data_IF_663995668384
#
_entry.id   IF_663995668384
#
_cell.length_a   1.000
_cell.length_b   1.000
_cell.length_c   1.000
_cell.angle_alpha   90.00
_cell.angle_beta   90.00
_cell.angle_gamma   90.00
#
_symmetry.space_group_name_H-M   'P 1'
#
loop_
_entity.id
_entity.type
_entity.pdbx_description
1 polymer ?
#
# COMPACT_ATOMS: atom_id res chain seq x y z
N UNK A 1 -27.90 -27.80 1.52
CA UNK A 1 -26.27 -26.84 1.63
C UNK A 1 -26.06 -25.85 2.83
N UNK A 2 -25.74 -26.58 3.93
CA UNK A 2 -25.25 -26.39 5.13
C UNK A 2 -23.49 -26.97 4.64
N UNK A 3 -23.28 -27.47 4.14
CA UNK A 3 -21.77 -28.13 3.96
C UNK A 3 -20.74 -26.94 4.11
N UNK A 4 -21.00 -25.89 3.39
CA UNK A 4 -20.06 -24.91 3.31
C UNK A 4 -19.62 -24.04 4.53
N UNK A 5 -20.33 -24.70 5.24
CA UNK A 5 -20.22 -23.84 7.21
C UNK A 5 -19.71 -24.65 7.91
N UNK A 6 -19.75 -25.99 7.14
CA UNK A 6 -19.51 -27.47 8.34
C UNK A 6 -18.38 -27.02 8.69
N UNK A 7 -17.76 -27.37 9.36
CA UNK A 7 -16.30 -26.75 10.14
C UNK A 7 -14.98 -28.09 9.82
N UNK A 8 -14.18 -27.93 9.66
CA UNK A 8 -12.90 -28.57 9.35
C UNK A 8 -11.91 -29.14 9.96
N UNK A 9 -12.09 -30.65 10.82
CA UNK A 9 -10.96 -30.63 11.35
C UNK A 9 -9.42 -31.00 10.74
N UNK A 10 -8.72 -30.61 10.73
CA UNK A 10 -7.44 -30.88 10.29
C UNK A 10 -6.68 -31.21 11.13
N UNK A 11 -6.08 -32.67 10.92
CA UNK A 11 -5.50 -33.86 12.16
C UNK A 11 -4.90 -33.13 12.53
N UNK A 12 -4.26 -31.70 12.65
CA UNK A 12 -2.65 -31.38 13.31
C UNK A 12 -2.71 -29.88 13.36
N UNK A 13 -3.97 -29.44 13.74
CA UNK A 13 -3.87 -27.44 14.29
C UNK A 13 -5.38 -27.78 14.98
N UNK A 14 -5.04 -26.98 16.33
CA UNK A 14 -6.80 -26.49 16.78
C UNK A 14 -7.49 -25.60 16.19
N UNK A 15 -6.62 -24.65 14.96
CA UNK A 15 -7.94 -24.23 14.23
C UNK A 15 -9.17 -24.84 13.25
N UNK A 16 -10.04 -24.43 14.50
CA UNK A 16 -11.63 -24.52 13.52
C UNK A 16 -11.63 -24.01 12.50
N UNK A 17 -12.11 -23.92 11.16
CA UNK A 17 -12.31 -23.41 10.26
C UNK A 17 -13.14 -23.90 9.11
N UNK A 18 -13.70 -23.47 8.24
CA UNK A 18 -14.78 -23.71 7.74
C UNK A 18 -13.99 -23.83 6.19
N UNK A 19 -14.86 -24.50 5.29
CA UNK A 19 -14.38 -25.16 3.40
C UNK A 19 -14.41 -23.67 3.36
N UNK A 20 -15.37 -22.93 3.34
CA UNK A 20 -15.80 -20.95 2.61
C UNK A 20 -14.48 -20.28 3.12
N UNK A 21 -14.28 -20.33 4.21
CA UNK A 21 -12.98 -19.37 4.84
C UNK A 21 -12.05 -20.11 4.45
N UNK A 22 -11.35 -20.88 3.87
CA UNK A 22 -10.48 -21.65 3.16
C UNK A 22 -10.54 -21.12 1.84
N UNK A 23 -11.27 -21.52 1.17
CA UNK A 23 -11.69 -20.85 0.13
C UNK A 23 -11.40 -18.85 -0.30
N UNK A 24 -12.34 -18.37 0.48
CA UNK A 24 -12.19 -17.09 0.56
C UNK A 24 -10.35 -16.54 0.90
N UNK A 25 -10.11 -16.93 2.10
CA UNK A 25 -8.09 -16.70 2.34
C UNK A 25 -7.73 -16.58 1.37
N UNK A 26 -8.19 -18.04 0.34
CA UNK A 26 -7.04 -18.33 -0.86
C UNK A 26 -7.37 -17.47 -2.10
N UNK A 27 -8.40 -16.79 -2.20
CA UNK A 27 -8.75 -16.02 -3.71
C UNK A 27 -9.56 -17.14 -4.47
N UNK A 28 -10.49 -17.74 -3.78
CA UNK A 28 -10.84 -19.22 -4.47
C UNK A 28 -12.38 -19.08 -4.49
N UNK A 29 -12.89 -19.66 -5.49
CA UNK A 29 -14.20 -20.04 -4.77
C UNK A 29 -14.89 -21.66 -4.97
N UNK A 30 -15.75 -21.60 -4.09
CA UNK A 30 -16.65 -23.10 -4.36
C UNK A 30 -17.94 -23.02 -4.05
N UNK A 31 -18.15 -23.51 -5.15
CA UNK A 31 -19.78 -23.66 -5.50
C UNK A 31 -20.39 -25.52 -6.19
N UNK A 32 -21.54 -25.58 -5.93
CA UNK A 32 -22.30 -26.83 -6.20
C UNK A 32 -22.91 -26.71 -7.04
N UNK A 33 -22.50 -27.55 -8.25
CA UNK A 33 -23.59 -27.13 -9.56
C UNK A 33 -24.32 -28.66 -9.70
N UNK A 34 -25.87 -28.74 -9.43
CA UNK A 34 -26.62 -29.72 -10.59
C UNK A 34 -26.74 -29.80 -11.72
N UNK A 35 -26.46 -30.47 -12.74
CA UNK A 35 -26.52 -30.89 -13.58
C UNK A 35 -28.29 -31.83 -14.04
N UNK A 36 -29.17 -31.04 -14.40
CA UNK A 36 -30.85 -31.40 -14.17
C UNK A 36 -31.02 -32.31 -15.00
N UNK A 37 -30.27 -32.91 -15.86
CA UNK A 37 -30.60 -33.96 -17.15
C UNK A 37 -29.51 -35.47 -16.95
N UNK A 38 -28.26 -35.58 -16.13
CA UNK A 38 -27.68 -36.70 -16.30
C UNK A 38 -27.37 -37.28 -14.66
N UNK A 39 -28.44 -36.77 -13.51
CA UNK A 39 -28.13 -37.56 -11.86
C UNK A 39 -26.42 -37.42 -12.08
N UNK A 40 -25.54 -36.59 -12.44
CA UNK A 40 -24.52 -36.00 -11.90
C UNK A 40 -24.25 -35.37 -11.07
N UNK A 41 -23.64 -34.81 -9.86
CA UNK A 41 -23.50 -33.45 -9.63
C UNK A 41 -22.23 -33.11 -8.66
N UNK A 42 -21.38 -32.39 -9.10
CA UNK A 42 -19.63 -32.40 -9.15
C UNK A 42 -20.04 -30.57 -8.34
N UNK A 43 -18.34 -30.45 -7.93
CA UNK A 43 -17.98 -29.59 -7.14
C UNK A 43 -16.68 -28.80 -8.08
N UNK A 44 -17.19 -27.85 -8.08
CA UNK A 44 -16.20 -26.43 -8.82
C UNK A 44 -15.36 -25.72 -7.40
N UNK A 45 -14.18 -26.19 -7.89
CA UNK A 45 -13.17 -25.43 -6.97
C UNK A 45 -12.02 -24.47 -7.66
N UNK A 46 -12.90 -22.83 -7.47
CA UNK A 46 -11.88 -22.67 -8.49
C UNK A 46 -10.33 -21.87 -7.85
N UNK A 47 -9.26 -22.30 -8.10
CA UNK A 47 -7.92 -22.34 -7.49
C UNK A 47 -6.93 -21.17 -8.67
N UNK A 48 -6.31 -20.53 -7.58
CA UNK A 48 -5.14 -19.26 -8.30
C UNK A 48 -4.35 -20.38 -9.16
N UNK A 49 -4.24 -19.81 -10.56
CA UNK A 49 -3.40 -20.47 -11.47
C UNK A 49 -1.79 -20.10 -10.79
N UNK A 50 -1.68 -21.49 -10.30
CA UNK A 50 -0.03 -21.45 -9.52
C UNK A 50 0.82 -21.02 -11.22
N UNK A 51 1.80 -20.31 -10.98
CA UNK A 51 2.73 -20.03 -12.15
C UNK A 51 3.42 -21.24 -11.95
N UNK A 52 3.12 -22.24 -12.92
CA UNK A 52 4.51 -23.45 -12.87
C UNK A 52 5.22 -23.10 -13.34
N UNK A 53 6.75 -22.43 -12.92
CA UNK A 53 7.34 -22.88 -13.77
C UNK A 53 8.09 -23.94 -14.60
N UNK A 54 8.03 -24.01 -15.99
CA UNK A 54 8.62 -24.73 -16.67
C UNK A 54 10.21 -24.51 -17.12
N UNK A 55 11.31 -25.15 -16.70
CA UNK A 55 11.80 -25.68 -17.06
C UNK A 55 12.70 -25.56 -18.71
N UNK A 56 13.83 -25.69 -18.88
CA UNK A 56 13.90 -24.60 -20.40
C UNK A 56 14.12 -25.33 -21.90
N UNK A 57 13.43 -24.68 -22.86
CA UNK A 57 14.40 -24.38 -24.31
C UNK A 57 15.56 -23.81 -24.11
N UNK A 58 16.77 -24.16 -24.22
CA UNK A 58 17.96 -24.00 -24.63
C UNK A 58 18.26 -22.11 -24.03
N UNK A 59 18.91 -22.17 -23.04
CA UNK A 59 19.21 -20.53 -22.21
C UNK A 59 20.82 -20.54 -23.46
N UNK A 60 20.32 -19.42 -24.11
CA UNK A 60 21.06 -18.57 -24.88
C UNK A 60 21.15 -17.67 -23.77
N UNK A 61 22.42 -17.41 -23.09
CA UNK A 61 23.16 -16.24 -22.05
C UNK A 61 22.83 -15.33 -22.31
N UNK A 62 21.21 -14.84 -21.76
CA UNK A 62 21.12 -13.59 -21.21
C UNK A 62 21.60 -13.77 -19.97
N UNK A 63 21.65 -12.45 -19.86
CA UNK A 63 22.44 -12.09 -18.16
C UNK A 63 20.94 -12.09 -17.15
N UNK A 64 21.18 -12.60 -16.35
CA UNK A 64 20.37 -12.45 -14.91
C UNK A 64 19.89 -11.37 -15.47
N UNK A 65 18.21 -11.37 -15.37
CA UNK A 65 17.85 -9.86 -15.12
C UNK A 65 17.83 -9.41 -13.80
N UNK A 66 18.51 -7.90 -13.58
CA UNK A 66 18.87 -7.14 -12.51
C UNK A 66 17.93 -7.06 -11.45
N UNK A 67 18.30 -7.82 -10.42
CA UNK A 67 17.75 -7.29 -9.32
C UNK A 67 16.92 -6.09 -9.12
N UNK A 68 15.95 -6.06 -9.46
CA UNK A 68 14.59 -5.01 -9.44
C UNK A 68 15.20 -4.24 -7.99
N UNK A 69 15.72 -3.22 -7.96
CA UNK A 69 16.56 -2.34 -6.95
C UNK A 69 14.62 -1.72 -6.73
N UNK A 70 14.84 -2.08 -5.57
CA UNK A 70 14.13 -1.57 -4.44
C UNK A 70 13.45 -0.15 -4.72
N UNK A 71 12.30 0.48 -4.58
CA UNK A 71 12.48 1.87 -4.73
C UNK A 71 13.20 2.54 -3.67
N UNK A 72 14.26 3.56 -4.13
CA UNK A 72 15.35 4.21 -3.26
C UNK A 72 14.37 4.57 -2.24
N UNK A 73 14.99 4.88 -0.76
CA UNK A 73 14.46 5.16 0.24
C UNK A 73 14.60 6.76 0.15
N UNK A 74 14.02 7.97 0.37
CA UNK A 74 13.46 8.84 0.47
C UNK A 74 13.58 9.35 1.49
N UNK A 75 14.66 10.58 2.04
CA UNK A 75 14.76 11.16 3.59
C UNK A 75 14.64 12.24 2.92
N UNK A 76 13.45 13.49 3.09
CA UNK A 76 13.59 14.61 3.12
C UNK A 76 12.45 14.98 4.34
N UNK A 77 13.11 15.58 5.65
CA UNK A 77 12.18 15.85 6.36
C UNK A 77 11.77 17.12 6.23
N UNK A 78 12.28 18.13 5.67
CA UNK A 78 11.82 19.27 5.14
C UNK A 78 10.20 19.04 4.53
N UNK A 79 9.64 18.14 3.95
CA UNK A 79 8.68 18.10 3.25
C UNK A 79 7.79 17.85 4.22
N UNK A 80 8.08 16.91 5.58
CA UNK A 80 6.90 17.12 6.96
C UNK A 80 7.09 18.50 7.81
N UNK A 81 8.35 19.44 7.39
CA UNK A 81 7.94 20.86 8.00
C UNK A 81 7.24 21.93 7.57
N UNK A 82 6.55 21.60 6.09
CA UNK A 82 5.43 22.90 6.13
C UNK A 82 4.68 23.16 6.73
N UNK A 83 4.16 24.10 7.28
CA UNK A 83 3.61 24.76 9.01
C UNK A 83 2.02 24.16 8.67
N UNK A 84 1.63 23.17 8.29
CA UNK A 84 0.53 22.85 8.22
C UNK A 84 0.19 22.45 10.25
N UNK A 85 0.36 22.89 11.09
CA UNK A 85 -0.12 22.84 12.17
C UNK A 85 -1.67 22.92 12.23
N UNK A 86 -1.95 21.48 12.33
CA UNK A 86 -3.80 21.94 12.84
C UNK A 86 -2.79 21.51 14.35
N UNK A 87 -3.24 21.93 14.84
CA UNK A 87 -2.84 21.97 16.77
C UNK A 87 -3.94 21.11 17.28
N UNK A 88 -5.09 21.33 16.72
CA UNK A 88 -6.19 20.39 16.96
C UNK A 88 -6.35 18.95 17.01
N UNK A 89 -5.42 18.47 16.06
CA UNK A 89 -4.77 17.15 16.36
C UNK A 89 -3.55 16.41 16.86
N UNK A 90 -2.83 17.63 16.51
CA UNK A 90 -1.19 17.43 17.44
C UNK A 90 -1.04 16.01 18.86
N UNK A 91 -2.32 16.42 19.73
CA UNK A 91 -2.10 16.62 21.14
C UNK A 91 -3.48 14.81 20.91
N UNK A 92 -3.87 14.85 19.58
CA UNK A 92 -4.78 13.46 19.61
C UNK A 92 -4.11 12.72 20.15
N UNK A 93 -4.91 11.40 20.48
CA UNK A 93 -4.86 10.10 20.86
C UNK A 93 -4.66 9.41 18.97
N UNK A 94 -3.66 8.53 18.97
CA UNK A 94 -3.39 8.54 17.52
C UNK A 94 -4.67 7.25 16.98
N UNK A 95 -4.95 6.79 17.99
CA UNK A 95 -6.58 5.72 17.81
C UNK A 95 -7.58 5.86 17.72
N UNK A 96 -7.63 7.63 18.01
CA UNK A 96 -8.77 8.64 17.56
C UNK A 96 -8.80 9.21 16.25
N UNK A 97 -7.95 9.39 15.84
CA UNK A 97 -7.19 9.67 14.45
C UNK A 97 -8.26 9.05 13.08
N UNK A 98 -8.64 10.39 12.34
CA UNK A 98 -8.61 9.44 10.91
C UNK A 98 -7.39 9.66 9.88
N UNK A 99 -6.98 8.42 9.04
CA UNK A 99 -6.13 8.94 8.64
C UNK A 99 -6.71 7.92 7.01
N UNK A 100 -5.76 9.33 6.12
CA UNK A 100 -5.54 8.58 4.77
C UNK A 100 -4.50 7.74 4.31
N UNK A 101 -4.34 6.63 4.04
CA UNK A 101 -3.69 5.93 3.56
C UNK A 101 -3.06 5.71 2.41
N UNK A 102 -2.08 6.32 1.76
CA UNK A 102 -2.14 6.24 0.23
C UNK A 102 -0.46 6.09 -0.47
N UNK A 103 -0.37 5.42 -1.46
CA UNK A 103 0.90 5.34 -2.55
C UNK A 103 0.73 5.58 -4.06
N UNK A 104 1.53 6.39 -4.52
CA UNK A 104 1.58 6.98 -6.02
C UNK A 104 2.37 5.53 -6.68
N UNK A 105 1.98 5.26 -8.26
CA UNK A 105 2.99 4.92 -8.86
C UNK A 105 3.18 5.70 -10.19
N UNK A 106 4.63 5.50 -10.62
CA UNK A 106 4.97 7.10 -11.41
C UNK A 106 6.33 6.23 -12.75
N UNK A 107 6.30 7.40 -13.54
CA UNK A 107 7.16 6.76 -14.17
C UNK A 107 8.85 6.10 -14.05
N UNK A 108 8.90 7.05 -13.41
CA UNK A 108 10.43 6.59 -12.74
C UNK A 108 10.43 7.02 -11.03
N UNK A 109 12.03 7.66 -10.72
CA UNK A 109 12.29 7.53 -9.29
C UNK A 109 12.78 9.04 -9.14
N UNK A 110 12.63 9.90 -9.90
CA UNK A 110 12.98 11.25 -9.94
C UNK A 110 12.03 12.24 -10.13
N UNK A 111 11.63 12.68 -8.73
CA UNK A 111 10.53 13.99 -9.01
C UNK A 111 11.02 15.31 -9.86
N UNK A 112 10.17 16.11 -10.45
CA UNK A 112 10.16 16.68 -11.25
C UNK A 112 10.74 16.32 -12.80
N UNK A 113 11.26 14.99 -12.60
CA UNK A 113 11.36 14.51 -14.07
C UNK A 113 10.54 13.46 -14.58
N UNK A 114 10.39 12.93 -13.65
CA UNK A 114 9.27 11.88 -13.64
C UNK A 114 7.72 12.28 -13.44
N UNK A 115 6.83 11.50 -13.80
CA UNK A 115 5.24 11.99 -13.75
C UNK A 115 4.62 10.44 -13.27
N UNK A 116 3.10 11.27 -12.18
CA UNK A 116 2.44 9.94 -11.72
C UNK A 116 1.55 9.46 -12.69
N UNK A 117 1.61 8.12 -12.35
CA UNK A 117 0.70 7.12 -13.31
C UNK A 117 -0.58 6.84 -12.35
N UNK A 118 -0.46 6.21 -11.82
CA UNK A 118 -1.55 6.29 -10.25
C UNK A 118 -1.42 6.47 -9.12
N UNK A 119 -2.57 6.54 -7.86
CA UNK A 119 -2.50 6.96 -6.99
C UNK A 119 -4.14 6.18 -6.03
N UNK A 120 -3.35 5.54 -5.53
CA UNK A 120 -4.21 4.82 -4.77
C UNK A 120 -4.35 5.09 -2.74
N UNK A 121 -5.45 4.99 -2.89
CA UNK A 121 -5.56 5.63 -1.21
C UNK A 121 -6.90 5.05 -0.51
N UNK A 122 -7.11 5.18 0.70
CA UNK A 122 -8.16 4.47 1.40
C UNK A 122 -8.32 5.14 2.98
N UNK A 123 -8.54 5.07 3.22
CA UNK A 123 -9.75 5.46 4.65
C UNK A 123 -8.93 4.94 5.77
N UNK A 124 -8.60 5.22 7.27
CA UNK A 124 -8.77 3.99 8.51
C UNK A 124 -9.12 5.56 9.09
N UNK A 125 -10.27 4.70 9.56
CA UNK A 125 -11.56 5.46 10.39
C UNK A 125 -11.28 4.47 12.08
N UNK A 126 -11.30 4.97 13.24
CA UNK A 126 -11.37 4.44 14.29
C UNK A 126 -10.49 2.35 14.48
N UNK A 127 -9.80 3.01 14.31
CA UNK A 127 -8.66 1.96 13.86
C UNK A 127 -9.61 0.61 13.15
N UNK A 128 -9.67 1.14 12.07
CA UNK A 128 -10.39 -0.07 10.84
C UNK A 128 -10.45 0.39 9.76
N UNK A 129 -9.72 -0.39 8.55
CA UNK A 129 -8.85 -0.25 7.31
C UNK A 129 -10.58 -0.03 6.14
N UNK A 130 -10.53 0.99 5.68
CA UNK A 130 -12.38 1.07 5.12
C UNK A 130 -11.89 0.53 3.93
N UNK A 131 -12.12 -0.74 3.57
CA UNK A 131 -11.89 -0.89 1.81
C UNK A 131 -12.71 -0.78 1.15
N UNK A 132 -13.89 0.01 1.71
CA UNK A 132 -14.85 0.06 0.64
C UNK A 132 -14.79 1.54 0.19
N UNK A 133 -13.99 3.02 1.74
CA UNK A 133 -13.80 4.09 1.12
C UNK A 133 -12.51 4.26 0.12
N UNK A 134 -12.36 3.70 -0.72
CA UNK A 134 -11.04 4.04 -1.60
C UNK A 134 -10.89 5.02 -2.52
N UNK A 135 -9.44 5.79 -2.80
CA UNK A 135 -9.29 6.55 -3.93
C UNK A 135 -8.73 5.57 -4.99
N UNK A 136 -9.20 5.28 -6.15
CA UNK A 136 -8.07 4.50 -7.44
C UNK A 136 -8.13 5.04 -8.91
N UNK A 137 -6.95 5.62 -8.90
CA UNK A 137 -7.13 6.72 -9.96
C UNK A 137 -5.71 6.31 -11.17
N UNK A 138 -6.15 5.72 -12.02
CA UNK A 138 -5.02 6.18 -13.01
C UNK A 138 -4.60 7.02 -14.00
N UNK A 139 -3.60 7.78 -14.00
CA UNK A 139 -3.55 9.21 -14.23
C UNK A 139 -2.53 9.34 -15.51
N UNK A 140 -3.28 9.96 -16.80
CA UNK A 140 -2.42 9.82 -17.77
C UNK A 140 -1.05 10.84 -17.30
N UNK A 141 -0.20 10.14 -17.86
CA UNK A 141 1.40 10.98 -17.54
C UNK A 141 1.46 12.16 -18.71
N UNK A 142 1.13 12.00 -19.82
CA UNK A 142 1.44 12.79 -20.86
C UNK A 142 2.51 12.41 -21.40
N UNK A 143 3.38 11.90 -21.68
CA UNK A 143 4.52 10.87 -21.48
C UNK A 143 4.29 9.55 -21.62
N UNK A 144 5.06 8.60 -22.77
CA UNK A 144 5.66 6.90 -22.41
C UNK A 144 6.09 7.14 -21.26
N UNK A 145 5.15 5.65 -20.88
CA UNK A 145 5.83 5.15 -19.64
C UNK A 145 7.12 4.12 -19.82
N UNK A 146 7.92 4.26 -19.20
CA UNK A 146 9.34 3.54 -19.50
C UNK A 146 8.94 2.15 -19.01
N UNK A 147 10.08 1.20 -19.68
CA UNK A 147 9.31 -0.50 -19.68
C UNK A 147 9.43 -1.14 -18.32
N UNK A 148 10.51 -0.67 -17.51
CA UNK A 148 11.08 -0.70 -16.17
C UNK A 148 10.35 -0.37 -15.24
N UNK A 149 9.55 0.22 -15.22
CA UNK A 149 8.45 1.12 -14.62
C UNK A 149 7.17 0.25 -14.97
N UNK A 150 6.55 -0.04 -16.16
CA UNK A 150 5.72 -1.31 -16.28
C UNK A 150 5.54 -2.41 -16.17
N UNK A 151 7.30 -2.86 -15.76
CA UNK A 151 7.93 -4.11 -15.29
C UNK A 151 7.33 -4.45 -13.71
N UNK A 152 7.39 -3.31 -13.01
CA UNK A 152 7.04 -2.90 -11.50
C UNK A 152 5.74 -3.31 -11.15
N UNK A 153 4.96 -2.23 -11.93
CA UNK A 153 3.47 -1.71 -11.69
C UNK A 153 2.55 -2.22 -12.37
N UNK A 154 2.52 -2.87 -13.35
CA UNK A 154 2.34 -3.40 -14.51
C UNK A 154 0.94 -2.40 -15.64
N UNK A 155 1.33 -1.16 -15.37
CA UNK A 155 0.54 0.20 -15.92
C UNK A 155 1.62 0.83 -17.29
N UNK A 156 0.51 -0.02 -18.05
CA UNK A 156 0.88 0.32 -19.50
C UNK A 156 0.46 1.26 -20.31
N UNK A 157 0.94 2.17 -21.15
CA UNK A 157 0.53 3.07 -21.83
C UNK A 157 -1.06 3.16 -22.27
N UNK A 158 -1.42 1.54 -22.61
CA UNK A 158 -2.61 1.47 -23.18
C UNK A 158 -3.77 1.75 -22.40
N UNK A 159 -3.52 1.30 -20.35
CA UNK A 159 -4.41 1.94 -19.45
C UNK A 159 -4.23 3.19 -19.22
N UNK A 160 -3.25 3.81 -19.78
CA UNK A 160 -3.47 5.69 -18.96
C UNK A 160 -3.72 6.08 -20.27
N UNK A 161 -4.05 5.79 -21.54
CA UNK A 161 -4.20 6.76 -22.64
C UNK A 161 -5.36 7.52 -22.55
N UNK A 162 -6.58 6.97 -22.04
CA UNK A 162 -8.21 7.78 -21.57
C UNK A 162 -7.78 8.67 -20.11
N UNK A 163 -7.45 8.13 -19.34
CA UNK A 163 -7.53 8.74 -18.22
C UNK A 163 -7.01 10.00 -18.08
N UNK A 164 -7.76 10.64 -16.62
CA UNK A 164 -7.47 12.07 -16.78
C UNK A 164 -6.05 12.40 -16.19
N UNK A 165 -5.65 13.42 -16.78
CA UNK A 165 -3.93 14.32 -16.75
C UNK A 165 -3.98 14.55 -14.83
N UNK A 166 -2.90 14.44 -14.16
CA UNK A 166 -2.49 14.85 -12.69
C UNK A 166 -3.31 15.82 -12.72
N UNK A 167 -3.78 17.18 -13.63
CA UNK A 167 -4.62 18.42 -13.32
C UNK A 167 -5.85 18.26 -13.18
N UNK A 168 -6.45 16.98 -13.51
CA UNK A 168 -8.02 16.62 -12.76
C UNK A 168 -7.82 15.98 -11.74
N UNK A 169 -6.72 15.34 -11.74
CA UNK A 169 -6.54 13.97 -10.37
C UNK A 169 -6.16 15.05 -9.31
N UNK A 170 -5.41 15.51 -8.93
CA UNK A 170 -4.95 15.78 -7.57
C UNK A 170 -6.06 16.57 -7.17
N UNK A 171 -6.46 17.86 -7.57
CA UNK A 171 -7.50 18.29 -7.41
C UNK A 171 -9.07 16.96 -6.45
N UNK A 172 -9.10 16.24 -6.86
CA UNK A 172 -9.82 15.41 -6.17
C UNK A 172 -9.34 14.13 -5.14
N UNK A 173 -8.12 14.13 -5.34
CA UNK A 173 -7.33 13.41 -4.49
C UNK A 173 -7.30 14.06 -3.15
N UNK A 174 -6.62 15.56 -3.61
CA UNK A 174 -6.70 16.85 -2.59
C UNK A 174 -8.25 16.77 -1.71
N UNK A 175 -9.28 16.70 -2.14
CA UNK A 175 -10.48 16.32 -1.81
C UNK A 175 -11.25 15.08 -0.50
N UNK A 176 -10.62 14.02 -1.30
CA UNK A 176 -10.73 12.47 -0.72
C UNK A 176 -9.26 12.72 0.71
N UNK A 177 -8.52 13.24 0.55
CA UNK A 177 -7.59 13.40 1.89
C UNK A 177 -7.97 14.52 2.94
N UNK A 178 -9.58 15.25 2.65
CA UNK A 178 -9.17 16.61 3.48
C UNK A 178 -9.82 15.73 5.04
N UNK A 179 -9.61 17.10 6.03
CA UNK A 179 -9.75 16.15 7.33
C UNK A 179 -9.09 15.12 7.83
N UNK A 180 -8.00 15.00 7.30
CA UNK A 180 -6.92 13.38 7.70
C UNK A 180 -5.86 13.58 8.00
N UNK A 181 -4.57 12.88 8.67
CA UNK A 181 -3.43 12.74 8.68
C UNK A 181 -3.74 11.28 7.40
N UNK A 182 -2.32 12.06 6.40
CA UNK A 182 -1.88 11.23 5.30
C UNK A 182 -1.12 9.93 6.67
N UNK A 183 -0.91 8.79 5.59
CA UNK A 183 -0.39 7.71 6.43
C UNK A 183 0.50 7.10 4.80
N UNK A 184 1.58 7.20 4.65
CA UNK A 184 2.61 6.41 3.67
C UNK A 184 3.81 5.39 3.91
N UNK A 185 4.08 4.71 3.15
CA UNK A 185 5.39 4.05 3.23
C UNK A 185 6.63 4.42 2.15
N UNK A 186 7.89 5.82 3.77
CA UNK A 186 8.62 6.59 2.67
C UNK A 186 7.68 7.12 2.00
N UNK A 187 6.81 8.18 2.45
CA UNK A 187 6.03 8.95 1.58
C UNK A 187 6.52 10.00 1.11
N UNK A 188 7.40 10.85 1.86
CA UNK A 188 8.50 11.85 1.09
C UNK A 188 8.74 11.88 -0.18
N UNK A 189 8.58 10.35 -0.67
CA UNK A 189 9.14 10.38 -2.29
C UNK A 189 7.40 10.71 -3.17
N UNK A 190 6.41 10.13 -2.08
CA UNK A 190 5.19 10.56 -3.32
C UNK A 190 4.46 12.07 -2.95
N UNK A 191 4.89 12.74 -1.76
CA UNK A 191 4.66 14.25 -1.26
C UNK A 191 5.31 14.88 -2.43
N UNK A 192 6.74 14.39 -2.68
CA UNK A 192 7.44 15.18 -3.34
C UNK A 192 7.06 15.60 -5.38
N UNK A 193 6.51 14.30 -5.42
CA UNK A 193 5.91 13.82 -6.81
C UNK A 193 4.30 14.81 -7.31
N UNK A 194 4.24 14.70 -6.30
CA UNK A 194 2.82 15.73 -5.68
C UNK A 194 3.49 17.54 -5.68
N UNK A 195 4.12 17.54 -4.60
CA UNK A 195 4.78 19.22 -4.94
C UNK A 195 5.11 19.58 -6.27
N UNK A 196 5.59 18.62 -7.03
CA UNK A 196 6.68 19.29 -8.25
C UNK A 196 4.86 19.26 -9.30
N UNK A 197 3.64 18.74 -8.59
CA UNK A 197 2.35 19.14 -9.44
C UNK A 197 1.72 20.73 -8.92
N UNK A 198 1.99 20.94 -8.14
CA UNK A 198 1.87 22.65 -7.72
C UNK A 198 1.70 23.47 -8.26
N UNK A 199 2.65 24.07 -8.85
CA UNK A 199 3.33 25.22 -9.99
C UNK A 199 1.61 24.94 -10.94
N UNK A 200 1.48 23.99 -11.68
CA UNK A 200 0.82 23.38 -12.56
C UNK A 200 -0.64 23.75 -12.45
N UNK A 201 -1.14 23.01 -10.93
CA UNK A 201 -2.51 22.70 -10.56
C UNK A 201 -3.12 23.99 -9.62
N UNK A 202 -1.94 24.24 -8.78
CA UNK A 202 -2.09 25.40 -7.99
C UNK A 202 -2.97 24.81 -6.58
N UNK A 203 -3.05 23.09 -6.33
CA UNK A 203 -2.50 22.53 -5.19
C UNK A 203 -1.79 22.20 -4.27
N UNK A 204 -2.01 22.99 -3.47
CA UNK A 204 -0.88 22.40 -2.40
C UNK A 204 -1.54 21.51 -1.18
N UNK A 205 -1.28 20.19 -0.98
CA UNK A 205 -1.74 19.19 -0.23
C UNK A 205 -0.86 19.67 1.14
N UNK A 206 -1.93 19.81 2.00
CA UNK A 206 -1.65 20.22 3.36
C UNK A 206 -2.30 19.65 4.38
N UNK A 207 -1.61 18.21 4.91
CA UNK A 207 -2.24 17.83 6.00
C UNK A 207 -0.74 17.30 6.49
N UNK A 208 -1.51 17.03 8.46
CA UNK A 208 -0.39 16.52 8.80
C UNK A 208 0.38 15.03 8.05
N UNK A 209 1.00 14.38 8.43
CA UNK A 209 1.91 13.08 7.50
C UNK A 209 2.51 12.03 8.73
N UNK A 210 2.48 10.96 8.74
CA UNK A 210 3.32 10.03 9.62
C UNK A 210 3.81 9.16 8.14
N UNK A 211 5.04 8.52 7.99
CA UNK A 211 5.73 7.60 7.33
C UNK A 211 5.83 6.25 8.31
N UNK A 212 5.39 5.50 7.81
CA UNK A 212 5.47 3.99 8.38
C UNK A 212 7.04 2.98 8.34
N UNK A 213 8.05 4.02 7.53
CA UNK A 213 9.35 3.41 7.69
C UNK A 213 10.13 4.00 8.66
N UNK A 214 9.62 5.26 8.56
CA UNK A 214 10.02 6.28 9.68
C UNK A 214 9.72 5.68 11.65
N UNK A 215 8.32 5.22 11.45
CA UNK A 215 7.48 4.44 13.00
C UNK A 215 8.33 3.49 12.92
N UNK A 216 8.62 2.78 12.11
CA UNK A 216 9.30 1.18 12.02
C UNK A 216 10.94 1.61 12.83
N UNK A 217 11.19 2.63 12.58
CA UNK A 217 12.91 2.51 13.06
C UNK A 217 12.90 2.94 14.42
N UNK A 218 11.98 3.68 14.77
CA UNK A 218 11.56 3.98 16.27
C UNK A 218 11.05 2.94 16.89
N UNK A 219 10.32 1.77 16.56
CA UNK A 219 9.90 0.34 17.00
C UNK A 219 11.14 -0.48 17.12
N UNK A 220 12.01 -0.87 15.90
CA UNK A 220 12.37 -1.73 15.95
C UNK A 220 14.05 -1.36 14.82
N UNK A 221 14.95 -0.51 15.93
CA UNK A 221 16.02 0.35 15.38
C UNK A 221 17.20 -0.73 14.70
N UNK A 222 17.17 -1.86 15.21
CA UNK A 222 18.16 -2.79 14.73
C UNK A 222 17.62 -3.77 14.22
N UNK A 223 16.59 -3.46 13.27
CA UNK A 223 16.07 -4.11 12.08
C UNK A 223 16.93 -4.28 10.70
N UNK A 224 16.80 -5.03 10.41
CA UNK A 224 17.83 -5.39 9.05
C UNK A 224 17.71 -4.81 7.77
N UNK A 225 15.93 -4.91 8.02
CA UNK A 225 15.08 -3.92 6.41
C UNK A 225 14.07 -3.09 7.59
N UNK A 226 13.84 -2.09 6.85
CA UNK A 226 12.15 -1.28 6.64
C UNK A 226 11.77 -1.03 5.67
N UNK A 227 11.98 -2.26 4.87
CA UNK A 227 10.79 -1.88 3.46
C UNK A 227 9.95 -2.42 3.45
N UNK A 228 8.42 -1.97 2.96
CA UNK A 228 7.46 -3.02 2.90
C UNK A 228 6.98 -3.87 3.18
N UNK A 229 7.78 -5.00 2.39
CA UNK A 229 7.94 -5.96 2.51
C UNK A 229 8.34 -6.68 3.80
N UNK A 230 9.33 -6.12 4.20
CA UNK A 230 9.99 -6.32 5.58
C UNK A 230 9.36 -6.35 6.54
N UNK A 231 8.33 -5.13 6.75
CA UNK A 231 7.11 -4.78 7.64
C UNK A 231 6.41 -5.75 7.79
N UNK A 232 5.90 -6.08 6.45
CA UNK A 232 4.74 -7.00 6.32
C UNK A 232 4.91 -8.26 6.74
N UNK A 233 6.25 -8.89 6.21
CA UNK A 233 6.08 -10.09 6.64
C UNK A 233 6.28 -9.78 8.87
N UNK A 234 7.17 -8.86 8.78
CA UNK A 234 7.28 -9.09 10.70
C UNK A 234 5.88 -8.88 10.99
N UNK A 235 5.00 -8.54 10.51
CA UNK A 235 3.68 -8.03 10.91
C UNK A 235 2.46 -8.77 10.77
N UNK A 236 2.84 -10.26 9.94
CA UNK A 236 2.29 -10.92 9.01
C UNK A 236 1.03 -10.76 8.56
N UNK A 237 1.37 -9.57 7.65
CA UNK A 237 0.88 -8.99 7.01
C UNK A 237 0.47 -9.48 5.39
N UNK A 238 -0.47 -10.15 5.20
CA UNK A 238 -0.64 -10.04 3.48
C UNK A 238 -0.57 -9.54 2.53
N UNK A 239 0.53 -9.83 1.13
CA UNK A 239 -0.07 -8.73 -0.11
C UNK A 239 -0.55 -9.18 -0.66
N UNK A 240 -1.81 -8.10 -0.98
CA UNK A 240 -2.68 -8.52 -1.85
C UNK A 240 -2.55 -7.11 -2.61
N UNK A 241 -2.10 -7.44 -3.97
CA UNK A 241 -2.29 -6.47 -5.16
C UNK A 241 -0.82 -5.66 -5.04
N UNK A 242 0.17 -6.12 -4.69
CA UNK A 242 1.71 -5.70 -4.59
C UNK A 242 1.95 -4.90 -5.82
N UNK A 243 2.21 -3.91 -5.99
CA UNK A 243 3.20 -3.24 -6.94
C UNK A 243 1.54 -2.52 -8.05
N UNK A 244 0.58 -2.43 -6.97
CA UNK A 244 -0.34 -1.27 -7.21
C UNK A 244 -0.72 -0.54 -6.28
N UNK A 245 -0.62 0.76 -6.76
CA UNK A 245 -0.72 1.64 -5.57
C UNK A 245 -2.26 2.01 -4.76
N UNK A 246 -3.14 1.01 -5.13
CA UNK A 246 -4.63 0.84 -3.89
C UNK A 246 -3.57 -0.15 -2.95
N UNK A 247 -3.07 -1.43 -3.56
CA UNK A 247 -2.86 -2.29 -2.72
C UNK A 247 -1.52 -2.06 -1.94
N UNK A 248 -0.63 -1.46 -2.34
CA UNK A 248 0.23 -0.91 -1.14
C UNK A 248 -0.04 0.02 -0.19
N UNK A 249 -0.81 1.09 -0.50
CA UNK A 249 -1.57 1.97 0.60
C UNK A 249 -2.97 0.91 1.62
N UNK A 250 -3.13 -0.47 0.91
CA UNK A 250 -3.61 -0.99 1.75
C UNK A 250 -3.01 -1.91 2.47
N UNK A 251 -1.76 -2.81 2.18
CA UNK A 251 -0.46 -3.37 2.68
C UNK A 251 0.20 -2.01 3.62
N UNK A 252 0.28 -1.25 3.52
CA UNK A 252 0.81 0.07 4.73
C UNK A 252 -0.46 0.55 5.82
N UNK A 253 -1.73 0.17 5.41
CA UNK A 253 -2.76 0.75 6.16
C UNK A 253 -2.20 -0.78 7.34
N UNK A 254 -2.86 -1.96 6.82
CA UNK A 254 -2.90 -3.07 7.60
C UNK A 254 -1.32 -2.70 8.66
N UNK A 255 -0.27 -2.98 8.05
CA UNK A 255 0.91 -2.29 8.90
C UNK A 255 0.68 -1.52 9.81
N UNK A 256 0.24 -0.19 9.53
CA UNK A 256 0.20 1.01 10.55
C UNK A 256 -0.62 0.89 11.38
N UNK A 257 -1.35 -0.02 11.12
CA UNK A 257 -2.71 -0.58 12.11
C UNK A 257 -1.78 -1.57 13.46
N UNK A 258 -1.22 -2.31 12.90
CA UNK A 258 0.00 -3.45 14.04
C UNK A 258 0.61 -2.65 14.75
N UNK A 259 1.51 -1.33 13.85
CA UNK A 259 2.58 -0.28 14.98
C UNK A 259 1.89 0.49 16.10
N UNK A 260 0.12 0.67 15.78
CA UNK A 260 -0.43 1.81 16.95
C UNK A 260 -0.30 0.69 18.72
N UNK A 261 -0.51 -0.29 18.46
CA UNK A 261 -0.07 -0.51 19.96
C UNK A 261 0.90 -0.88 20.58
N UNK A 262 1.96 -0.95 19.24
CA UNK A 262 3.49 -0.69 19.59
C UNK A 262 4.18 0.20 19.76
N UNK A 263 3.43 1.71 19.40
CA UNK A 263 3.72 2.84 19.48
C UNK A 263 2.98 3.23 20.90
N UNK A 264 1.94 2.79 21.03
CA UNK A 264 1.41 2.74 22.38
C UNK A 264 2.34 2.28 23.92
N UNK A 265 2.52 1.22 23.11
CA UNK A 265 3.75 0.14 24.34
C UNK A 265 5.11 1.32 24.71
N UNK A 266 5.67 1.77 23.56
CA UNK A 266 6.63 2.55 23.94
C UNK A 266 6.14 4.31 24.66
N UNK A 267 5.13 4.05 25.32
CA UNK A 267 4.67 5.59 25.19
C UNK A 267 4.20 6.68 24.35
N UNK A 268 4.26 6.33 23.03
CA UNK A 268 3.89 7.24 21.67
C UNK A 268 2.55 7.03 21.43
N UNK A 269 1.56 8.10 22.13
CA UNK A 269 0.12 7.56 21.62
C UNK A 269 -0.37 8.86 21.21
N UNK A 270 0.30 10.05 21.07
CA UNK A 270 -0.33 11.32 19.78
C UNK A 270 0.25 11.67 18.83
N UNK A 271 -0.27 12.21 18.16
CA UNK A 271 0.59 12.66 16.82
C UNK A 271 1.75 13.43 17.14
N UNK A 272 1.72 14.41 18.05
CA UNK A 272 3.06 14.81 18.46
C UNK A 272 4.13 14.12 18.37
N UNK A 273 3.68 13.51 19.50
CA UNK A 273 5.03 12.00 20.00
C UNK A 273 5.51 11.28 18.83
N UNK A 274 4.51 11.05 17.84
CA UNK A 274 4.84 9.62 17.07
C UNK A 274 5.77 10.94 15.99
N UNK A 275 5.53 12.38 15.73
CA UNK A 275 6.25 12.91 14.81
C UNK A 275 7.85 13.18 15.72
N UNK A 276 7.63 13.47 16.93
CA UNK A 276 9.22 13.49 17.54
C UNK A 276 9.76 12.46 17.72
N UNK A 277 9.06 11.75 17.86
CA UNK A 277 10.03 9.86 17.94
C UNK A 277 10.73 9.74 16.85
N UNK A 278 9.81 9.76 15.58
CA UNK A 278 9.85 9.43 14.13
C UNK A 278 11.16 10.61 13.23
N UNK A 279 11.17 11.91 14.46
CA UNK A 279 12.72 12.82 14.08
C UNK A 279 13.79 12.56 14.83
N UNK A 280 13.19 11.71 15.37
CA UNK A 280 15.16 11.87 16.62
C UNK A 280 15.81 10.23 15.78
N UNK A 281 14.90 9.35 14.85
CA UNK A 281 16.01 8.19 13.65
C UNK A 281 16.74 8.44 13.03
N UNK A 282 17.42 7.53 13.00
CA UNK A 282 18.58 7.77 12.35
C UNK A 282 18.48 8.60 11.06
N UNK A 283 17.34 7.53 10.29
CA UNK A 283 16.60 7.78 8.84
C UNK A 283 16.66 9.47 8.77
N UNK A 284 16.09 10.30 9.54
CA UNK A 284 15.87 11.44 10.31
C UNK A 284 17.32 12.52 10.12
N UNK A 285 18.19 11.80 10.20
CA UNK A 285 19.47 12.57 10.40
C UNK A 285 20.47 12.50 8.85
N UNK A 286 19.70 12.15 7.82
CA UNK A 286 20.41 11.74 6.36
C UNK A 286 19.65 13.24 5.70
N UNK A 287 20.63 13.83 5.09
CA UNK A 287 19.94 15.03 4.45
C UNK A 287 20.82 14.44 2.99
N UNK A 288 19.50 14.20 2.19
CA UNK A 288 20.11 14.11 0.68
C UNK A 288 20.24 15.32 0.17
#
# INVERSE_FOLDING_TARGET
QHWKEELLTADDSDAVTTLREVADRHGGEVWFQHTGGAGSAYFRLLLPRSVSAGRPAAIAELAPPAMLESRPEYYDFDLFRRPVSRPDLEDRNLRELTYTVFDTETTGLTPGLDEIVAIGALRIVNGRLLRQEVFEQLVSPGRPIPSAASAIHGITDEMVRDQPPIEVVLPRFQHFVEDTVLVGHNVAFDLRMLQEKEANTGVCLVAPVLDTLLLSAVLHPEASSHSLEALALRFGVVAIGRHTALGDAMMTGEVFLRMLPLLEAKGISTLREAHEAARQTYFARIDY
#
